data_IF_123458641886
#
_entry.id   IF_123458641886
#
_cell.length_a   1.000
_cell.length_b   1.000
_cell.length_c   1.000
_cell.angle_alpha   90.00
_cell.angle_beta   90.00
_cell.angle_gamma   90.00
#
_symmetry.space_group_name_H-M   'P 1'
#
loop_
_entity.id
_entity.type
_entity.pdbx_description
1 polymer ?
#
# COMPACT_ATOMS: atom_id res chain seq x y z
N UNK A 1 11.94 0.47 33.98
CA UNK A 1 12.56 1.36 33.31
C UNK A 1 13.36 0.98 32.40
N UNK A 2 14.58 0.19 32.52
CA UNK A 2 15.95 -0.45 31.84
C UNK A 2 15.60 -0.95 30.39
N UNK A 3 14.48 -1.89 30.99
CA UNK A 3 13.39 -2.97 29.65
C UNK A 3 13.16 -1.88 28.87
N UNK A 4 12.30 -1.48 29.47
CA UNK A 4 12.14 -0.16 28.37
C UNK A 4 12.35 0.67 27.10
N UNK A 5 13.54 1.32 27.98
CA UNK A 5 14.48 1.77 27.37
C UNK A 5 15.45 1.24 26.05
N UNK A 6 15.96 -0.08 26.61
CA UNK A 6 16.31 -1.25 25.83
C UNK A 6 15.47 -1.20 24.70
N UNK A 7 14.38 -1.91 24.36
CA UNK A 7 13.03 -1.82 24.19
C UNK A 7 13.23 -0.68 22.82
N UNK A 8 13.08 0.46 23.23
CA UNK A 8 12.68 1.67 22.48
C UNK A 8 13.87 1.92 21.73
N UNK A 9 14.75 1.92 22.10
CA UNK A 9 16.22 2.28 21.40
C UNK A 9 16.67 0.93 20.31
N UNK A 10 16.35 -0.05 20.33
CA UNK A 10 16.26 -1.33 19.65
C UNK A 10 15.61 -0.72 18.48
N UNK A 11 14.39 -0.91 18.81
CA UNK A 11 13.28 -0.73 17.32
C UNK A 11 13.74 0.96 16.78
N UNK A 12 13.71 1.92 17.37
CA UNK A 12 14.27 2.92 17.10
C UNK A 12 15.56 2.89 16.05
N UNK A 13 16.57 2.04 16.31
CA UNK A 13 17.99 1.48 15.57
C UNK A 13 17.32 0.64 14.34
N UNK A 14 16.11 0.19 14.53
CA UNK A 14 15.74 -1.04 13.36
C UNK A 14 15.11 -0.27 12.55
N UNK A 15 13.89 0.75 12.76
CA UNK A 15 13.51 1.98 11.99
C UNK A 15 14.22 2.81 11.24
N UNK A 16 15.11 3.32 11.97
CA UNK A 16 16.35 4.00 10.72
C UNK A 16 17.07 3.52 10.04
N UNK A 17 17.59 2.11 10.22
CA UNK A 17 18.23 1.35 9.35
C UNK A 17 17.47 1.11 8.33
N UNK A 18 16.17 0.62 8.88
CA UNK A 18 15.28 -0.27 7.57
C UNK A 18 14.96 0.92 6.28
N UNK A 19 14.41 2.18 7.09
CA UNK A 19 14.13 3.46 6.48
C UNK A 19 15.37 3.86 5.25
N UNK A 20 16.77 3.69 5.51
CA UNK A 20 17.94 3.91 4.73
C UNK A 20 18.10 2.52 3.91
N UNK A 21 17.67 1.49 4.13
CA UNK A 21 17.97 0.63 3.66
C UNK A 21 17.14 0.30 2.57
N UNK A 22 15.50 0.92 2.62
CA UNK A 22 14.36 1.11 2.02
C UNK A 22 15.26 1.67 0.08
N UNK A 23 15.79 3.07 1.01
CA UNK A 23 15.96 3.75 -0.48
C UNK A 23 17.49 3.48 -0.77
N UNK A 24 18.06 2.51 -0.37
CA UNK A 24 19.54 2.08 -0.98
C UNK A 24 19.70 0.59 -1.58
N UNK A 25 18.58 0.00 -0.95
CA UNK A 25 18.68 -1.10 -2.16
C UNK A 25 18.18 -1.35 -3.62
N UNK A 26 19.43 -2.13 -4.32
CA UNK A 26 18.90 -1.97 -5.57
C UNK A 26 17.97 -2.75 -6.01
N UNK A 27 17.50 -3.77 -5.62
CA UNK A 27 16.67 -4.61 -5.40
C UNK A 27 15.26 -4.66 -5.10
N UNK A 28 14.21 -3.88 -5.73
CA UNK A 28 12.86 -3.61 -5.04
C UNK A 28 12.44 -4.38 -4.30
N UNK A 29 12.31 -5.89 -4.72
CA UNK A 29 11.69 -6.71 -3.91
C UNK A 29 12.54 -6.61 -2.65
N UNK A 30 13.90 -6.46 -2.28
CA UNK A 30 14.24 -6.06 -0.73
C UNK A 30 13.66 -5.04 -0.12
N UNK A 31 13.43 -4.08 -0.83
CA UNK A 31 13.07 -2.75 -0.34
C UNK A 31 12.07 -2.71 -0.01
N UNK A 32 10.85 -3.12 -0.55
CA UNK A 32 9.67 -4.03 -0.06
C UNK A 32 9.94 -4.29 1.69
N UNK A 33 10.55 -5.54 1.36
CA UNK A 33 10.94 -5.97 2.67
C UNK A 33 11.37 -5.22 3.55
N UNK A 34 12.67 -4.47 3.60
CA UNK A 34 12.80 -3.49 4.51
C UNK A 34 11.81 -2.27 4.89
N UNK A 35 10.84 -2.32 4.31
CA UNK A 35 9.89 -1.04 4.52
C UNK A 35 8.91 -1.89 5.40
N UNK A 36 8.27 -3.40 5.11
CA UNK A 36 7.79 -3.76 5.88
C UNK A 36 8.34 -3.74 7.30
N UNK A 37 9.66 -4.46 7.40
CA UNK A 37 10.09 -4.43 8.85
C UNK A 37 10.15 -2.98 9.29
N UNK A 38 10.64 -1.87 8.56
CA UNK A 38 10.24 -0.70 9.26
C UNK A 38 8.64 -0.11 9.94
N UNK A 39 7.67 -0.55 9.42
CA UNK A 39 6.04 -0.57 10.00
C UNK A 39 6.12 -1.53 10.83
N UNK A 40 6.71 -2.40 10.81
CA UNK A 40 7.24 -3.17 11.79
C UNK A 40 7.14 -2.59 13.93
N UNK A 41 8.81 -2.48 13.13
CA UNK A 41 8.91 -1.24 14.37
C UNK A 41 8.41 -0.28 14.89
N UNK A 42 7.94 0.89 13.95
CA UNK A 42 7.17 2.19 14.20
C UNK A 42 5.95 1.40 14.75
N UNK A 43 5.36 0.59 14.46
CA UNK A 43 4.50 -0.47 14.97
C UNK A 43 4.49 -0.81 16.54
N UNK A 44 5.86 -1.05 16.79
CA UNK A 44 6.27 -1.33 17.90
C UNK A 44 6.36 -0.25 18.85
N UNK A 45 6.89 0.77 18.20
CA UNK A 45 7.28 1.93 19.03
C UNK A 45 5.88 2.98 19.73
N UNK A 46 4.58 2.69 18.55
CA UNK A 46 3.53 3.15 19.21
C UNK A 46 2.64 2.73 19.95
N UNK A 47 2.70 1.00 20.41
CA UNK A 47 2.28 0.39 21.48
C UNK A 47 3.30 0.68 22.78
N UNK A 48 4.76 0.89 22.80
CA UNK A 48 5.51 1.21 23.82
C UNK A 48 5.28 2.46 24.33
N UNK A 49 4.54 3.27 23.56
CA UNK A 49 4.30 4.86 23.80
C UNK A 49 2.72 5.21 24.74
N UNK A 50 2.14 3.60 24.15
CA UNK A 50 0.82 3.58 24.85
C UNK A 50 -0.47 3.81 23.46
N UNK A 51 0.17 3.83 22.27
CA UNK A 51 -0.80 4.39 21.20
C UNK A 51 -0.96 3.16 21.11
N UNK A 52 -1.84 1.87 21.29
CA UNK A 52 -2.12 0.48 21.19
C UNK A 52 -2.86 0.58 19.85
N UNK A 53 -4.00 1.78 19.77
CA UNK A 53 -4.58 1.44 18.56
C UNK A 53 -4.23 1.98 17.34
N UNK A 54 -3.22 3.05 16.95
CA UNK A 54 -2.46 3.15 15.89
C UNK A 54 -1.52 2.62 15.58
N UNK A 55 -0.95 2.11 16.79
CA UNK A 55 0.42 0.29 16.41
C UNK A 55 -0.46 -0.32 15.65
N UNK A 56 -2.03 -1.02 16.15
CA UNK A 56 -2.68 -2.18 15.34
C UNK A 56 -3.20 -1.57 13.92
N UNK A 57 -3.46 -0.83 13.71
CA UNK A 57 -3.66 -0.21 12.18
C UNK A 57 -2.37 -0.40 11.80
N UNK A 58 -1.29 -0.14 12.16
CA UNK A 58 0.31 0.41 11.34
C UNK A 58 -0.29 -1.29 10.66
N UNK A 59 -0.17 -1.94 11.74
CA UNK A 59 0.28 -3.51 11.29
C UNK A 59 -0.62 -4.19 10.45
N UNK A 60 -2.25 -3.66 10.74
CA UNK A 60 -3.00 -4.68 9.81
C UNK A 60 -2.92 -3.91 8.50
N UNK A 61 -3.03 -2.30 8.28
CA UNK A 61 -3.61 -1.62 7.34
C UNK A 61 -2.15 -1.91 6.51
N UNK A 62 -1.00 -1.19 6.89
CA UNK A 62 0.06 -1.02 6.33
C UNK A 62 0.91 -1.84 6.41
N UNK A 63 0.93 -2.84 6.72
CA UNK A 63 1.82 -4.20 6.83
C UNK A 63 0.92 -5.54 6.26
N UNK A 64 -0.33 -5.21 6.44
CA UNK A 64 -1.16 -6.79 5.96
C UNK A 64 -1.83 -5.94 4.74
N UNK A 65 -1.62 -5.29 4.44
CA UNK A 65 -2.67 -4.54 3.20
C UNK A 65 -1.35 -3.89 2.17
N UNK A 66 -1.13 -2.85 2.51
CA UNK A 66 -0.31 -1.21 1.71
C UNK A 66 0.61 -2.75 1.06
N UNK A 67 1.65 -2.32 2.19
CA UNK A 67 2.93 -3.29 2.25
C UNK A 67 2.99 -4.66 1.26
N UNK A 68 1.86 -5.65 1.57
CA UNK A 68 1.91 -6.96 0.94
C UNK A 68 1.48 -6.80 -0.37
N UNK A 69 0.52 -5.57 -0.77
CA UNK A 69 0.09 -5.54 -2.33
C UNK A 69 1.14 -4.63 -2.98
N UNK A 70 1.98 -3.67 -2.03
CA UNK A 70 3.45 -3.33 -2.87
C UNK A 70 4.39 -4.60 -3.55
N UNK A 71 4.66 -5.52 -2.62
CA UNK A 71 5.01 -6.78 -2.88
C UNK A 71 4.61 -7.39 -4.47
N UNK A 72 3.58 -7.41 -3.89
CA UNK A 72 2.78 -8.45 -5.28
C UNK A 72 2.68 -7.56 -6.70
N UNK A 73 2.78 -6.65 -6.65
CA UNK A 73 2.89 -5.73 -7.75
C UNK A 73 4.31 -5.49 -8.31
N UNK A 74 5.00 -5.30 -7.23
CA UNK A 74 6.67 -5.08 -7.81
C UNK A 74 6.63 -6.42 -8.30
N UNK A 75 6.51 -7.66 -7.85
CA UNK A 75 6.67 -9.04 -7.86
C UNK A 75 6.75 -9.40 -9.29
N UNK A 76 4.85 -9.17 -10.00
CA UNK A 76 4.62 -9.08 -11.21
C UNK A 76 4.73 -8.36 -12.26
N UNK A 77 5.09 -7.05 -11.97
CA UNK A 77 6.28 -6.04 -12.83
C UNK A 77 7.35 -6.68 -13.33
N UNK A 78 8.00 -7.50 -12.63
CA UNK A 78 9.39 -7.89 -12.91
C UNK A 78 10.00 -6.77 -13.20
N UNK A 79 10.57 -6.26 -12.49
CA UNK A 79 10.92 -4.20 -12.48
C UNK A 79 12.03 -4.88 -12.06
N UNK A 80 12.75 -6.20 -11.48
CA UNK A 80 14.02 -6.78 -10.91
C UNK A 80 15.16 -6.73 -12.17
N UNK A 81 15.07 -6.86 -14.05
CA UNK A 81 15.67 -7.23 -14.97
C UNK A 81 15.90 -5.96 -15.36
N UNK A 82 15.63 -4.53 -15.29
CA UNK A 82 15.84 -3.38 -15.43
C UNK A 82 17.30 -3.36 -15.06
N UNK A 83 18.07 -3.19 -15.88
CA UNK A 83 19.88 -3.31 -15.47
C UNK A 83 19.51 -1.88 -14.81
N UNK A 84 20.72 -1.49 -13.93
CA UNK A 84 21.20 -0.36 -13.46
C UNK A 84 22.00 0.45 -14.31
N UNK A 85 20.93 1.08 -15.50
CA UNK A 85 20.96 2.05 -16.24
C UNK A 85 20.92 3.33 -15.59
N UNK A 86 20.40 3.69 -14.45
CA UNK A 86 19.65 4.98 -13.52
C UNK A 86 21.25 6.00 -13.31
N UNK A 87 21.79 4.48 -12.14
CA UNK A 87 23.46 5.21 -11.74
C UNK A 87 24.24 5.70 -12.90
N UNK A 88 24.14 4.56 -13.87
CA UNK A 88 25.08 4.90 -15.04
C UNK A 88 25.05 6.05 -16.23
N UNK A 89 24.12 6.59 -15.88
CA UNK A 89 23.59 7.65 -17.04
C UNK A 89 24.43 9.38 -16.23
N UNK A 90 25.18 9.04 -17.29
CA UNK A 90 26.10 10.73 -16.82
C UNK A 90 25.49 11.90 -16.42
N UNK A 91 23.98 11.85 -16.66
CA UNK A 91 22.86 13.06 -16.50
C UNK A 91 22.90 12.77 -15.23
N UNK A 92 22.84 12.14 -14.42
CA UNK A 92 22.78 12.00 -13.16
C UNK A 92 22.74 12.93 -12.17
N UNK A 93 23.64 13.58 -12.18
CA UNK A 93 24.41 14.79 -11.41
C UNK A 93 23.57 16.14 -11.33
N UNK A 94 23.18 15.89 -12.34
CA UNK A 94 21.85 17.33 -12.64
C UNK A 94 20.72 17.44 -11.54
N UNK A 95 19.88 15.81 -11.20
CA UNK A 95 19.05 15.76 -10.23
C UNK A 95 19.13 15.25 -8.82
N UNK A 96 20.63 15.18 -8.53
CA UNK A 96 20.81 15.21 -7.20
C UNK A 96 21.15 16.35 -6.78
N UNK A 97 21.12 17.31 -7.34
CA UNK A 97 21.34 18.67 -6.22
C UNK A 97 19.68 19.37 -5.56
N UNK A 98 18.65 18.63 -7.02
CA UNK A 98 16.99 19.23 -6.33
C UNK A 98 16.86 18.43 -5.04
N UNK A 99 16.99 17.35 -5.22
CA UNK A 99 16.49 16.23 -4.15
C UNK A 99 17.39 16.35 -3.19
N UNK A 100 18.74 17.40 -2.67
CA UNK A 100 19.36 17.38 -1.60
C UNK A 100 18.98 18.71 -1.18
N UNK A 101 18.62 19.67 -1.86
CA UNK A 101 18.04 20.73 -1.59
C UNK A 101 16.62 20.87 -0.96
N UNK A 102 15.36 19.91 -1.23
CA UNK A 102 14.04 19.54 -0.68
C UNK A 102 14.26 19.02 0.46
N UNK A 103 15.30 17.59 0.37
CA UNK A 103 15.62 16.82 1.77
C UNK A 103 15.83 17.88 2.81
N UNK A 104 17.10 18.82 2.77
CA UNK A 104 17.60 19.57 3.39
C UNK A 104 16.37 21.36 3.76
N UNK A 105 15.48 21.16 3.02
CA UNK A 105 14.53 22.33 3.86
C UNK A 105 13.27 21.26 4.18
N UNK A 106 13.22 20.43 4.19
CA UNK A 106 11.99 19.37 5.05
C UNK A 106 13.10 19.22 6.73
N UNK A 107 14.07 19.02 6.25
CA UNK A 107 15.00 18.60 7.64
C UNK A 107 14.85 19.73 8.64
N UNK A 108 15.13 21.31 7.86
CA UNK A 108 14.97 22.64 8.59
C UNK A 108 13.84 22.59 9.18
N UNK A 109 13.07 22.31 8.12
CA UNK A 109 10.98 22.74 8.52
C UNK A 109 11.20 22.15 10.40
N UNK A 110 11.52 20.45 10.23
CA UNK A 110 11.30 19.61 11.41
C UNK A 110 11.91 19.89 12.06
N UNK A 111 13.49 20.37 12.47
CA UNK A 111 14.19 20.68 13.04
C UNK A 111 13.15 21.91 13.92
N UNK A 112 13.27 23.14 12.85
CA UNK A 112 12.26 24.38 13.57
C UNK A 112 11.32 23.88 14.51
N UNK A 113 10.20 22.57 13.86
CA UNK A 113 8.89 22.15 14.74
C UNK A 113 9.18 21.58 16.04
N UNK A 114 10.32 20.95 16.25
CA UNK A 114 10.46 20.11 17.09
C UNK A 114 11.59 20.91 18.45
N UNK A 115 11.90 21.93 17.99
CA UNK A 115 12.69 23.38 18.20
C UNK A 115 11.59 23.98 19.32
N UNK A 116 10.43 24.38 18.32
CA UNK A 116 9.86 25.51 18.65
C UNK A 116 8.91 24.89 19.81
N UNK A 117 8.30 23.17 19.84
CA UNK A 117 7.40 22.03 20.58
C UNK A 117 8.25 22.47 22.33
N UNK A 118 9.21 23.23 22.79
CA UNK A 118 9.64 23.56 24.01
C UNK A 118 9.24 25.00 24.32
N UNK A 119 8.78 25.36 23.67
CA UNK A 119 8.21 26.88 24.07
C UNK A 119 6.85 26.61 24.43
N UNK A 120 6.03 25.66 24.32
CA UNK A 120 4.84 25.82 24.75
C UNK A 120 3.96 24.66 25.63
N UNK A 121 5.00 24.76 26.78
CA UNK A 121 4.44 23.73 27.73
C UNK A 121 3.34 22.92 27.67
N UNK A 122 2.26 23.64 27.57
CA UNK A 122 0.65 24.09 28.03
C UNK A 122 -0.26 22.84 27.25
N UNK A 123 0.75 22.48 26.29
CA UNK A 123 -0.08 21.72 24.99
C UNK A 123 -0.24 19.85 26.16
N UNK A 124 0.87 19.86 26.75
CA UNK A 124 1.43 18.32 27.57
C UNK A 124 0.96 18.18 28.89
N UNK A 125 0.02 19.24 29.03
CA UNK A 125 -0.33 19.21 30.57
C UNK A 125 -2.17 18.71 30.02
N UNK A 126 -2.97 19.02 28.91
CA UNK A 126 -3.99 17.87 28.23
C UNK A 126 -4.18 17.19 28.37
N UNK A 127 -2.93 16.06 28.24
CA UNK A 127 -2.84 14.33 28.31
C UNK A 127 -2.71 13.57 29.66
N UNK A 128 -2.61 14.62 30.57
CA UNK A 128 -2.98 13.68 31.99
C UNK A 128 -3.81 13.80 32.21
N UNK A 129 -5.11 14.31 32.19
CA UNK A 129 -6.05 14.30 32.10
C UNK A 129 -7.04 13.05 31.85
N UNK A 130 -6.77 12.47 30.76
CA UNK A 130 -6.88 11.19 29.94
C UNK A 130 -6.33 9.74 30.29
N UNK A 131 -5.36 10.23 30.98
CA UNK A 131 -4.55 8.60 31.68
C UNK A 131 -4.75 8.22 33.12
N UNK A 132 -6.30 9.16 33.58
CA UNK A 132 -6.76 8.50 34.96
C UNK A 132 -8.14 7.24 34.80
N UNK A 133 -8.16 7.14 33.55
CA UNK A 133 -9.57 6.51 33.22
C UNK A 133 -8.96 5.13 32.86
N UNK A 134 -9.33 4.18 34.11
CA UNK A 134 -9.00 2.61 33.55
C UNK A 134 -9.41 1.94 32.58
N UNK A 135 -9.67 2.58 31.68
CA UNK A 135 -10.37 2.01 30.31
C UNK A 135 -9.23 2.35 29.25
N UNK A 136 -9.02 1.13 28.57
CA UNK A 136 -7.26 1.01 27.02
C UNK A 136 -8.13 2.02 26.26
N UNK A 137 -7.05 2.44 25.58
CA UNK A 137 -6.71 3.46 24.31
C UNK A 137 -7.20 3.44 23.22
N UNK A 138 -7.59 1.97 23.05
CA UNK A 138 -8.72 1.47 21.88
C UNK A 138 -10.12 1.61 22.23
N UNK A 139 -10.77 1.49 23.46
CA UNK A 139 -11.85 1.46 23.60
C UNK A 139 -12.15 2.72 23.60
N UNK A 140 -11.66 4.01 24.57
CA UNK A 140 -11.59 5.39 24.65
C UNK A 140 -11.80 6.07 22.88
N UNK A 141 -11.05 5.88 22.25
CA UNK A 141 -10.79 6.09 20.84
C UNK A 141 -12.21 5.62 20.13
N UNK A 142 -12.38 4.37 20.31
CA UNK A 142 -13.63 3.62 19.66
C UNK A 142 -15.07 4.68 19.93
N UNK A 143 -15.21 4.78 21.48
CA UNK A 143 -15.90 5.02 21.86
C UNK A 143 -16.51 6.73 20.91
N UNK A 144 -15.60 7.62 21.03
CA UNK A 144 -15.47 8.77 20.33
C UNK A 144 -15.78 8.55 18.78
N UNK A 145 -15.00 7.76 18.33
CA UNK A 145 -15.29 7.31 16.85
C UNK A 145 -16.81 7.32 16.41
N UNK A 146 -16.97 6.39 17.09
CA UNK A 146 -18.29 6.04 16.81
C UNK A 146 -20.03 6.43 17.31
N UNK A 147 -19.16 7.73 18.24
CA UNK A 147 -20.22 8.68 18.70
C UNK A 147 -20.32 9.74 17.74
N UNK A 148 -19.06 10.92 18.36
CA UNK A 148 -19.03 11.76 17.60
C UNK A 148 -18.75 12.31 16.69
N UNK A 149 -18.37 11.07 15.98
CA UNK A 149 -17.07 11.55 14.60
C UNK A 149 -17.77 10.36 13.77
N UNK A 150 -18.89 9.49 14.00
CA UNK A 150 -19.72 8.34 13.58
C UNK A 150 -20.39 8.94 11.73
N UNK A 151 -20.04 10.49 11.36
CA UNK A 151 -20.36 10.77 10.33
C UNK A 151 -19.09 10.94 9.55
N UNK A 152 -18.11 11.45 9.63
CA UNK A 152 -16.63 11.11 9.10
C UNK A 152 -15.78 9.56 9.12
N UNK A 153 -16.33 8.86 9.99
CA UNK A 153 -15.85 7.66 9.90
C UNK A 153 -16.99 6.73 8.54
N UNK A 154 -18.52 7.27 8.57
CA UNK A 154 -19.29 6.74 7.51
C UNK A 154 -18.66 7.48 6.07
N UNK A 155 -18.02 8.58 5.98
CA UNK A 155 -17.80 9.22 4.95
C UNK A 155 -16.62 8.49 4.36
N UNK A 156 -16.00 8.22 5.14
CA UNK A 156 -14.33 7.28 4.75
C UNK A 156 -14.85 6.03 4.89
N UNK A 157 -15.46 5.37 4.74
CA UNK A 157 -16.05 4.12 4.21
C UNK A 157 -16.60 4.38 2.88
N UNK A 158 -17.20 5.29 2.41
CA UNK A 158 -17.89 5.51 1.29
C UNK A 158 -16.63 5.90 0.47
N UNK A 159 -15.97 6.73 0.82
CA UNK A 159 -14.21 7.03 -0.06
C UNK A 159 -13.87 5.62 -0.56
N UNK A 160 -13.44 4.86 0.45
CA UNK A 160 -13.28 3.49 0.73
C UNK A 160 -13.69 2.38 -0.51
N UNK A 161 -14.32 2.43 -0.70
CA UNK A 161 -15.64 1.48 -1.45
C UNK A 161 -15.63 2.40 -2.87
N UNK A 162 -15.47 3.56 -3.31
CA UNK A 162 -15.28 4.37 -4.17
C UNK A 162 -13.89 3.81 -4.97
N UNK A 163 -13.09 4.29 -4.05
CA UNK A 163 -11.96 3.85 -4.45
C UNK A 163 -11.57 2.07 -4.72
N UNK A 164 -12.34 1.18 -4.47
CA UNK A 164 -12.61 -0.13 -4.79
C UNK A 164 -12.81 -0.58 -6.08
N UNK A 165 -14.05 -0.01 -6.05
CA UNK A 165 -14.78 -0.10 -7.57
C UNK A 165 -14.22 0.51 -8.42
N UNK A 166 -13.61 2.00 -8.37
CA UNK A 166 -12.90 2.61 -9.12
C UNK A 166 -11.55 1.83 -9.70
N UNK A 167 -11.13 1.31 -9.07
CA UNK A 167 -9.60 0.29 -9.34
C UNK A 167 -9.83 -0.69 -10.05
N UNK A 168 -11.32 -1.44 -9.55
CA UNK A 168 -11.43 -2.72 -10.47
C UNK A 168 -12.70 -2.69 -12.31
N UNK A 169 -12.95 -0.78 -11.74
CA UNK A 169 -13.61 -0.58 -13.08
C UNK A 169 -12.41 -0.44 -13.89
N UNK A 170 -11.31 0.82 -13.37
CA UNK A 170 -10.36 1.18 -14.18
C UNK A 170 -9.29 -0.36 -14.91
N UNK A 171 -9.03 -1.15 -14.18
CA UNK A 171 -8.11 -2.00 -14.50
C UNK A 171 -9.32 -3.67 -15.14
N UNK A 172 -10.33 -3.02 -15.81
CA UNK A 172 -11.25 -4.17 -16.60
C UNK A 172 -11.05 -3.66 -18.02
N UNK A 173 -9.89 -4.39 -19.01
CA UNK A 173 -10.01 -4.40 -20.08
C UNK A 173 -11.10 -5.58 -20.69
N UNK A 174 -11.67 -5.13 -21.50
CA UNK A 174 -12.56 -5.74 -22.96
C UNK A 174 -11.34 -6.42 -23.57
N UNK A 175 -10.82 -7.67 -23.88
CA UNK A 175 -9.97 -7.67 -24.89
C UNK A 175 -10.68 -7.99 -26.54
N UNK A 176 -10.61 -6.80 -27.54
CA UNK A 176 -10.91 -7.09 -28.77
C UNK A 176 -10.46 -8.33 -29.40
N UNK A 177 -11.34 -9.12 -30.10
CA UNK A 177 -10.73 -10.16 -30.54
C UNK A 177 -11.50 -11.76 -29.61
N UNK A 178 -11.90 -12.13 -29.00
CA UNK A 178 -12.37 -12.87 -28.10
C UNK A 178 -13.62 -13.19 -28.37
N UNK A 179 -13.62 -14.62 -28.74
CA UNK A 179 -15.25 -15.28 -29.28
C UNK A 179 -15.91 -15.50 -28.22
N UNK A 180 -16.50 -14.51 -27.94
CA UNK A 180 -17.71 -14.43 -26.90
C UNK A 180 -18.72 -15.53 -27.82
N UNK A 181 -19.31 -16.42 -26.20
CA UNK A 181 -20.15 -17.36 -26.42
C UNK A 181 -21.38 -16.01 -26.43
N UNK A 182 -22.77 -16.25 -27.39
CA UNK A 182 -24.12 -15.63 -27.11
C UNK A 182 -24.56 -16.77 -26.91
N UNK A 183 -25.23 -16.66 -25.36
CA UNK A 183 -26.40 -17.78 -25.19
C UNK A 183 -27.33 -17.51 -25.87
N UNK A 184 -28.38 -16.44 -26.12
CA UNK A 184 -29.48 -16.44 -26.86
C UNK A 184 -28.90 -17.29 -28.13
N UNK A 185 -27.98 -16.72 -28.73
CA UNK A 185 -27.83 -17.64 -30.59
C UNK A 185 -27.60 -19.00 -30.52
N UNK A 186 -27.24 -19.78 -29.19
CA UNK A 186 -27.11 -21.49 -28.75
C UNK A 186 -28.05 -21.57 -28.71
N UNK A 187 -29.00 -21.00 -28.13
CA UNK A 187 -30.86 -21.57 -27.98
C UNK A 187 -31.60 -21.81 -28.98
N UNK A 188 -31.49 -20.92 -29.63
CA UNK A 188 -32.46 -20.24 -30.75
C UNK A 188 -31.69 -20.25 -31.95
N UNK A 189 -30.39 -21.63 -31.90
CA UNK A 189 -29.82 -22.69 -32.89
C UNK A 189 -31.14 -23.26 -33.58
N UNK A 190 -31.27 -23.36 -35.06
CA UNK A 190 -32.14 -24.33 -35.73
C UNK A 190 -30.81 -25.37 -36.14
N UNK A 191 -31.39 -26.31 -36.49
CA UNK A 191 -31.10 -27.37 -37.04
C UNK A 191 -30.13 -26.97 -38.67
N UNK A 192 -31.05 -26.36 -39.18
CA UNK A 192 -30.64 -25.91 -41.09
C UNK A 192 -29.18 -24.69 -40.49
N UNK A 193 -29.32 -24.02 -39.42
CA UNK A 193 -28.09 -23.17 -39.39
C UNK A 193 -26.77 -23.99 -38.82
N UNK A 194 -26.84 -25.14 -38.30
CA UNK A 194 -25.85 -25.54 -37.60
C UNK A 194 -25.16 -26.97 -37.97
N UNK A 195 -25.71 -27.30 -39.53
CA UNK A 195 -25.13 -28.68 -40.10
C UNK A 195 -25.13 -27.87 -41.96
N UNK A 196 -24.14 -27.76 -42.40
CA UNK A 196 -23.74 -27.80 -43.46
C UNK A 196 -23.26 -28.60 -44.20
N UNK A 197 -24.01 -29.50 -45.61
CA UNK A 197 -23.78 -30.87 -46.08
C UNK A 197 -22.81 -30.12 -47.02
N UNK A 198 -21.91 -31.10 -47.06
CA UNK A 198 -20.93 -30.15 -47.86
C UNK A 198 -20.27 -31.72 -48.68
N UNK A 199 -20.39 -31.93 -49.84
CA UNK A 199 -20.22 -32.98 -50.84
C UNK A 199 -18.14 -32.89 -51.00
N UNK A 200 -17.59 -33.81 -50.53
CA UNK A 200 -16.24 -33.87 -50.15
C UNK A 200 -15.76 -35.15 -50.93
N UNK A 201 -14.81 -35.37 -52.09
CA UNK A 201 -14.32 -35.93 -52.65
C UNK A 201 -13.91 -37.46 -51.64
N UNK A 202 -13.83 -38.27 -51.54
CA UNK A 202 -13.64 -39.19 -51.19
C UNK A 202 -11.91 -39.43 -50.80
N UNK A 203 -11.55 -39.40 -49.46
CA UNK A 203 -9.82 -39.46 -49.08
C UNK A 203 -9.14 -38.27 -49.33
N UNK A 204 -9.96 -36.89 -49.48
CA UNK A 204 -9.94 -35.69 -49.54
C UNK A 204 -9.93 -34.92 -47.80
N UNK A 205 -9.33 -34.53 -47.12
CA UNK A 205 -10.04 -33.47 -45.90
C UNK A 205 -10.33 -32.48 -45.92
N UNK A 206 -11.03 -32.55 -45.23
CA UNK A 206 -12.04 -31.34 -45.22
C UNK A 206 -11.28 -30.04 -44.56
N UNK A 207 -10.89 -28.67 -45.84
CA UNK A 207 -10.28 -27.07 -44.80
C UNK A 207 -11.84 -26.66 -44.20
N UNK A 208 -11.77 -26.51 -43.07
CA UNK A 208 -12.44 -25.80 -42.35
C UNK A 208 -11.73 -24.49 -42.19
N UNK A 209 -12.68 -23.48 -42.72
CA UNK A 209 -12.39 -21.95 -42.89
C UNK A 209 -12.91 -21.65 -41.44
N UNK A 210 -12.33 -20.86 -40.45
CA UNK A 210 -12.10 -20.48 -39.07
C UNK A 210 -12.84 -19.30 -39.69
#
# INVERSE_FOLDING_TARGET
MIAHAVFFYTFSIIAVVSAIMVTASKNTVHSVFFLILDFISISCLFIMIGAEFLGMIMLIVYVGAVAVLFLFVVMMLNVAQQKNQWFAAKDSSKHIPIGLVISTLIFVEIIIVIGGWKYKPDLFNVNNSLSQTSVSNTHSLGQILYTDYIHVFQISGMILLVAMVGAIVLTFRQRSGVKKQSYIKQISRERAEGVEVLEVQSNKGVKIDD
#
